data_IF_022695250191
#
_entry.id   IF_022695250191
#
_cell.length_a   1.000
_cell.length_b   1.000
_cell.length_c   1.000
_cell.angle_alpha   90.00
_cell.angle_beta   90.00
_cell.angle_gamma   90.00
#
_symmetry.space_group_name_H-M   'P 1'
#
loop_
_entity.id
_entity.type
_entity.pdbx_description
1 polymer ?
#
# COMPACT_ATOMS: atom_id res chain seq x y z
N UNK A 1 -4.83 -5.93 -24.98
CA UNK A 1 -5.22 -7.60 -24.79
C UNK A 1 -5.95 -8.14 -24.05
N UNK A 2 -7.02 -9.06 -24.16
CA UNK A 2 -8.03 -9.89 -23.06
C UNK A 2 -6.60 -9.89 -22.18
N UNK A 3 -7.47 -10.12 -20.65
CA UNK A 3 -6.81 -9.87 -19.16
C UNK A 3 -6.49 -11.93 -19.42
N UNK A 4 -4.95 -12.20 -19.18
CA UNK A 4 -4.72 -13.71 -19.44
C UNK A 4 -5.11 -14.76 -17.92
N UNK A 5 -5.86 -13.62 -16.66
CA UNK A 5 -6.60 -13.91 -15.80
C UNK A 5 -7.92 -13.78 -15.64
N UNK A 6 -8.49 -14.31 -15.28
CA UNK A 6 -10.55 -13.53 -14.74
C UNK A 6 -10.52 -13.83 -13.35
N UNK A 7 -10.80 -12.13 -13.03
CA UNK A 7 -10.53 -11.73 -11.73
C UNK A 7 -11.98 -12.15 -11.07
N UNK A 8 -12.85 -12.16 -11.09
CA UNK A 8 -13.61 -12.90 -10.86
C UNK A 8 -13.61 -14.17 -10.67
N UNK A 9 -13.38 -15.05 -11.09
CA UNK A 9 -12.87 -16.64 -11.34
C UNK A 9 -12.03 -16.58 -10.16
N UNK A 10 -10.98 -16.15 -10.33
CA UNK A 10 -10.14 -15.98 -9.16
C UNK A 10 -10.60 -15.73 -7.63
N UNK A 11 -10.85 -14.86 -7.78
CA UNK A 11 -11.27 -14.31 -6.40
C UNK A 11 -12.36 -15.55 -5.66
N UNK A 12 -13.25 -16.39 -6.50
CA UNK A 12 -14.24 -16.87 -6.00
C UNK A 12 -13.82 -18.36 -5.89
N UNK A 13 -12.36 -18.63 -6.51
CA UNK A 13 -11.47 -19.71 -6.32
C UNK A 13 -10.50 -19.85 -5.23
N UNK A 14 -10.84 -18.52 -4.45
CA UNK A 14 -9.54 -18.76 -3.18
C UNK A 14 -10.14 -19.37 -2.14
N UNK A 15 -9.42 -20.41 -1.11
CA UNK A 15 -9.85 -20.42 -0.02
C UNK A 15 -9.14 -19.22 0.71
N UNK A 16 -9.58 -20.15 2.47
CA UNK A 16 -8.53 -18.89 3.62
C UNK A 16 -7.16 -18.63 3.40
N UNK A 17 -7.04 -17.40 3.67
CA UNK A 17 -5.42 -16.76 3.23
C UNK A 17 -4.63 -17.78 4.64
N UNK A 18 -4.99 -17.93 5.78
CA UNK A 18 -4.32 -18.50 6.34
C UNK A 18 -4.21 -20.11 6.21
N UNK A 19 -4.43 -20.54 5.04
CA UNK A 19 -4.26 -21.88 4.43
C UNK A 19 -3.44 -22.22 3.70
N UNK A 20 -1.82 -22.81 3.82
CA UNK A 20 -1.29 -22.68 3.09
C UNK A 20 -1.55 -23.86 1.64
N UNK A 21 -1.65 -22.90 0.38
CA UNK A 21 -2.09 -24.06 -1.00
C UNK A 21 -1.28 -23.84 -1.77
N UNK A 22 -1.44 -24.82 -3.06
CA UNK A 22 -1.12 -24.25 -4.36
C UNK A 22 -1.55 -23.60 -4.55
N UNK A 23 -0.93 -22.49 -5.98
CA UNK A 23 -1.78 -21.46 -6.20
C UNK A 23 -2.27 -22.62 -7.34
N UNK A 24 -3.73 -21.91 -7.53
CA UNK A 24 -4.48 -22.47 -8.76
C UNK A 24 -4.13 -21.83 -10.59
N UNK A 25 -4.75 -22.27 -11.14
CA UNK A 25 -3.89 -22.29 -12.99
C UNK A 25 -4.54 -20.62 -12.67
N UNK A 26 -5.06 -20.26 -12.58
CA UNK A 26 -5.63 -18.45 -12.53
C UNK A 26 -4.86 -17.60 -11.64
N UNK A 27 -4.89 -17.94 -10.38
CA UNK A 27 -3.58 -17.97 -9.52
C UNK A 27 -1.90 -17.51 -10.48
N UNK A 28 -1.92 -18.55 -10.84
CA UNK A 28 -0.37 -18.53 -11.53
C UNK A 28 -0.33 -17.60 -12.44
N UNK A 29 -1.24 -17.68 -13.50
CA UNK A 29 -1.55 -16.46 -14.99
C UNK A 29 -0.98 -14.87 -14.11
N UNK A 30 -1.97 -14.45 -12.64
CA UNK A 30 -2.43 -13.39 -12.11
C UNK A 30 -0.76 -13.46 -11.87
N UNK A 31 0.03 -14.08 -11.21
CA UNK A 31 0.70 -14.10 -10.20
C UNK A 31 2.10 -13.52 -11.85
N UNK A 32 2.27 -14.39 -13.16
CA UNK A 32 2.80 -14.10 -13.84
C UNK A 32 2.63 -12.42 -14.98
N UNK A 33 1.20 -12.22 -14.63
CA UNK A 33 0.64 -11.14 -15.40
C UNK A 33 1.75 -9.99 -14.49
N UNK A 34 1.95 -10.02 -13.25
CA UNK A 34 2.34 -8.88 -12.89
C UNK A 34 3.72 -9.03 -12.71
N UNK A 35 4.13 -10.01 -12.99
CA UNK A 35 5.71 -10.76 -12.49
C UNK A 35 5.60 -10.77 -10.93
N UNK A 36 5.25 -11.48 -10.22
CA UNK A 36 4.92 -11.80 -9.22
C UNK A 36 5.46 -13.57 -8.93
N UNK A 37 5.26 -14.23 -9.95
CA UNK A 37 6.21 -15.46 -9.81
C UNK A 37 7.12 -15.89 -9.43
N UNK A 38 8.26 -15.28 -8.66
CA UNK A 38 9.16 -14.83 -7.70
C UNK A 38 9.53 -16.73 -7.35
N UNK A 39 11.04 -17.00 -6.91
CA UNK A 39 11.18 -18.15 -7.04
C UNK A 39 11.03 -18.58 -5.46
N UNK A 40 9.71 -18.02 -4.34
CA UNK A 40 9.67 -18.56 -2.92
C UNK A 40 8.42 -19.49 -3.17
N UNK A 41 7.66 -19.61 -2.10
CA UNK A 41 6.72 -19.97 -2.11
C UNK A 41 5.69 -19.39 -1.98
N UNK A 42 4.44 -19.26 -2.39
CA UNK A 42 3.15 -18.15 -2.51
C UNK A 42 2.49 -18.84 -2.79
N UNK A 43 1.14 -18.11 -1.62
CA UNK A 43 -0.21 -18.03 -2.15
C UNK A 43 -1.21 -17.22 -2.38
N UNK A 44 -2.26 -17.04 -2.42
CA UNK A 44 -3.51 -15.86 -2.60
C UNK A 44 -4.34 -16.05 -1.69
N UNK A 45 -5.62 -16.12 -0.77
CA UNK A 45 -5.91 -16.79 0.10
C UNK A 45 -7.26 -15.22 0.28
N UNK A 46 -8.40 -15.55 0.58
CA UNK A 46 -9.07 -14.70 1.20
C UNK A 46 -9.22 -14.29 2.61
N UNK A 47 -9.55 -13.37 3.54
CA UNK A 47 -10.44 -13.16 4.58
C UNK A 47 -11.00 -11.89 4.99
N UNK A 48 -12.17 -12.40 5.52
CA UNK A 48 -13.62 -10.85 6.00
C UNK A 48 -13.05 -10.21 6.68
N UNK A 49 -13.24 -8.95 6.82
CA UNK A 49 -13.19 -7.59 7.79
C UNK A 49 -14.29 -6.58 7.34
N UNK A 50 -14.72 -5.98 8.23
CA UNK A 50 -15.66 -4.91 8.47
C UNK A 50 -16.40 -5.11 7.22
N UNK A 51 -17.09 -6.03 6.61
CA UNK A 51 -17.88 -6.56 5.28
C UNK A 51 -17.17 -6.22 4.42
N UNK A 52 -16.31 -6.65 4.37
CA UNK A 52 -15.79 -6.78 2.98
C UNK A 52 -14.81 -7.79 3.00
N UNK A 53 -14.81 -8.88 1.82
CA UNK A 53 -14.01 -9.74 1.30
C UNK A 53 -12.55 -9.31 1.04
N UNK A 54 -11.54 -9.58 1.81
CA UNK A 54 -10.46 -9.40 1.09
C UNK A 54 -9.45 -10.73 0.42
N UNK A 55 -8.58 -10.15 -0.55
CA UNK A 55 -8.19 -10.80 -1.17
C UNK A 55 -6.50 -10.60 -0.52
N UNK A 56 -5.75 -11.25 0.46
CA UNK A 56 -4.24 -11.61 0.43
C UNK A 56 -3.63 -12.33 -0.13
N UNK A 57 -1.94 -12.43 -0.33
CA UNK A 57 -1.07 -12.66 -0.72
C UNK A 57 0.15 -12.77 0.22
N UNK A 58 0.76 -14.43 0.05
CA UNK A 58 1.76 -14.02 0.82
C UNK A 58 3.29 -14.60 0.23
N UNK A 59 4.45 -14.56 0.53
CA UNK A 59 5.33 -14.86 0.05
C UNK A 59 6.40 -15.30 0.88
N UNK A 60 6.68 -16.19 1.02
CA UNK A 60 7.31 -17.19 2.51
C UNK A 60 8.84 -18.09 1.73
N UNK A 61 10.14 -17.24 1.76
CA UNK A 61 11.36 -17.85 1.90
C UNK A 61 11.53 -19.39 2.74
N UNK A 62 12.46 -20.15 2.48
CA UNK A 62 12.39 -21.40 3.25
C UNK A 62 13.16 -20.50 4.69
N UNK A 63 13.76 -20.02 4.77
CA UNK A 63 14.26 -19.86 6.00
C UNK A 63 14.02 -18.01 6.79
N UNK A 64 12.92 -17.57 7.15
CA UNK A 64 12.33 -16.70 6.87
C UNK A 64 12.92 -15.92 8.17
N UNK A 65 13.45 -14.57 8.48
CA UNK A 65 14.04 -13.97 9.16
C UNK A 65 13.31 -12.98 9.65
N UNK A 66 12.23 -12.35 9.33
CA UNK A 66 11.35 -11.38 9.54
C UNK A 66 10.01 -11.58 8.74
N UNK A 67 9.08 -10.74 8.90
CA UNK A 67 8.36 -10.50 7.85
C UNK A 67 7.91 -9.19 7.65
N UNK A 68 7.67 -8.88 6.52
CA UNK A 68 7.02 -7.50 5.84
C UNK A 68 5.48 -7.05 6.02
N UNK A 69 5.19 -6.52 6.39
CA UNK A 69 3.31 -5.89 5.87
C UNK A 69 3.51 -5.12 4.74
N UNK A 70 3.11 -5.60 3.92
CA UNK A 70 3.60 -4.38 2.60
C UNK A 70 1.71 -3.71 2.28
N UNK A 71 1.53 -2.59 2.15
CA UNK A 71 0.31 -1.67 2.04
C UNK A 71 0.15 -0.64 0.92
N UNK A 72 -0.30 -1.16 0.06
CA UNK A 72 -0.19 -0.29 -1.41
C UNK A 72 -1.09 1.31 -1.32
N UNK A 73 -0.77 1.71 -2.49
CA UNK A 73 -1.33 3.26 -2.59
C UNK A 73 -2.64 3.18 -3.07
N UNK A 74 -3.06 4.41 -3.25
CA UNK A 74 -4.65 4.53 -3.98
C UNK A 74 -4.74 4.04 -5.43
N UNK A 75 -5.73 3.41 -5.99
CA UNK A 75 -5.73 2.88 -6.90
C UNK A 75 -5.11 1.74 -7.74
N UNK A 76 -3.65 1.48 -6.47
CA UNK A 76 -3.35 0.46 -6.64
C UNK A 76 -4.03 -1.03 -6.06
N UNK A 77 -3.00 -2.15 -5.96
CA UNK A 77 -3.64 -3.24 -5.82
C UNK A 77 -1.90 -3.88 -5.28
N UNK A 78 -1.97 -5.52 -5.01
CA UNK A 78 -0.57 -6.03 -4.47
C UNK A 78 -0.08 -6.57 -6.02
N UNK A 79 -1.05 -6.52 -6.99
CA UNK A 79 0.35 -6.63 -8.24
C UNK A 79 1.23 -6.05 -8.56
N UNK A 80 0.71 -4.39 -8.14
CA UNK A 80 1.71 -3.77 -8.93
C UNK A 80 3.31 -3.16 -8.06
N UNK A 81 3.32 -4.40 -6.63
CA UNK A 81 4.29 -3.71 -5.87
C UNK A 81 5.48 -5.28 -5.73
N UNK A 82 5.72 -6.06 -7.13
CA UNK A 82 6.98 -6.98 -7.40
C UNK A 82 7.82 -6.36 -7.07
N UNK A 83 8.74 -5.19 -7.42
CA UNK A 83 9.79 -4.84 -6.58
C UNK A 83 10.26 -4.71 -5.33
N UNK A 84 8.98 -4.11 -4.84
CA UNK A 84 9.34 -4.44 -3.05
C UNK A 84 9.19 -5.34 -2.84
N UNK A 85 8.05 -6.69 -3.27
CA UNK A 85 8.64 -8.05 -2.53
C UNK A 85 9.71 -7.92 -2.86
N UNK A 86 10.47 -8.58 -4.20
CA UNK A 86 11.70 -8.85 -4.55
C UNK A 86 12.81 -8.45 -3.76
N UNK A 87 12.73 -7.29 -3.26
CA UNK A 87 13.80 -6.55 -2.33
C UNK A 87 13.54 -7.10 -1.10
N UNK A 88 12.01 -7.60 -0.31
CA UNK A 88 11.93 -7.95 0.76
C UNK A 88 12.65 -9.22 0.42
N UNK A 89 12.06 -10.20 0.01
CA UNK A 89 12.61 -11.94 -0.19
C UNK A 89 14.18 -11.36 0.25
N UNK A 90 14.99 -10.99 -0.84
CA UNK A 90 16.30 -10.69 -0.96
C UNK A 90 16.51 -10.43 0.39
N UNK A 91 16.26 -9.65 1.28
CA UNK A 91 16.69 -9.65 2.57
C UNK A 91 16.37 -10.59 3.94
N UNK A 92 15.70 -11.79 3.26
CA UNK A 92 14.89 -12.96 3.50
C UNK A 92 13.91 -12.55 4.46
N UNK A 93 12.79 -11.52 4.38
CA UNK A 93 12.02 -11.46 4.79
C UNK A 93 10.53 -12.14 3.91
N UNK A 94 9.99 -12.66 5.25
CA UNK A 94 8.11 -13.02 4.60
C UNK A 94 7.81 -11.47 4.13
N UNK A 95 6.96 -11.72 3.08
CA UNK A 95 5.92 -10.82 2.61
C UNK A 95 4.30 -11.05 3.04
N UNK A 96 3.77 -10.42 3.59
CA UNK A 96 1.70 -10.18 3.61
C UNK A 96 1.52 -8.84 3.46
N UNK A 97 0.74 -9.08 2.36
CA UNK A 97 -0.07 -7.83 1.89
C UNK A 97 -1.64 -8.22 2.33
N UNK A 98 -2.42 -6.92 1.26
CA UNK A 98 -4.00 -7.56 0.85
C UNK A 98 -3.51 -6.76 -0.09
N UNK A 99 -5.02 -6.24 -1.03
CA UNK A 99 -5.43 -5.47 -1.86
C UNK A 99 -6.74 -5.00 -1.29
N UNK A 100 -6.91 -3.61 -0.87
CA UNK A 100 -7.35 -3.08 0.31
C UNK A 100 -8.91 -2.59 -0.42
N UNK A 101 -9.97 -2.98 0.16
CA UNK A 101 -10.98 -2.38 0.42
C UNK A 101 -11.46 -1.65 -1.14
N UNK A 102 -12.74 -2.32 -2.00
CA UNK A 102 -12.91 -1.85 -3.64
C UNK A 102 -11.26 -1.70 -4.14
N UNK A 103 -10.17 -2.12 -3.92
CA UNK A 103 -8.76 -1.94 -4.98
C UNK A 103 -8.77 -3.86 -5.47
N UNK A 104 -7.87 -3.74 -6.72
CA UNK A 104 -7.71 -5.26 -6.79
C UNK A 104 -8.91 -6.12 -7.22
N UNK A 105 -8.58 -7.57 -6.41
CA UNK A 105 -9.36 -8.86 -6.24
C UNK A 105 -9.94 -8.44 -4.96
N UNK A 106 -9.82 -7.65 -4.11
CA UNK A 106 -10.95 -7.03 -3.50
C UNK A 106 -12.33 -6.86 -2.82
N UNK A 107 -12.88 -6.94 -2.70
CA UNK A 107 -14.84 -6.43 -2.42
C UNK A 107 -14.42 -5.24 -2.44
N UNK A 108 -15.96 -4.63 -2.60
CA UNK A 108 -16.12 -2.81 -2.55
C UNK A 108 -16.97 -2.50 -3.51
N UNK A 109 -17.06 -1.49 -3.10
CA UNK A 109 -16.84 0.07 -4.62
C UNK A 109 -15.95 -0.06 -4.43
N UNK A 110 -15.86 0.12 -6.10
CA UNK A 110 -13.94 0.38 -6.50
C UNK A 110 -13.69 2.19 -6.44
N UNK A 111 -12.85 1.70 -5.69
CA UNK A 111 -11.91 3.11 -4.93
C UNK A 111 -12.56 3.31 -4.13
N UNK A 112 -13.60 3.31 -3.27
CA UNK A 112 -14.74 4.09 -2.04
C UNK A 112 -14.12 2.94 -0.93
N UNK A 113 -14.16 4.06 0.36
CA UNK A 113 -13.90 4.23 1.86
C UNK A 113 -15.18 5.14 2.41
N UNK A 114 -15.81 4.40 2.96
CA UNK A 114 -16.65 5.44 3.73
C UNK A 114 -15.70 6.29 5.22
N UNK A 115 -14.98 5.57 5.26
CA UNK A 115 -14.17 5.67 6.63
C UNK A 115 -12.93 5.03 7.00
N UNK A 116 -11.53 5.92 7.04
CA UNK A 116 -10.33 5.73 6.71
C UNK A 116 -9.74 4.28 8.14
N UNK A 117 -10.92 4.39 8.96
CA UNK A 117 -11.00 3.46 10.49
C UNK A 117 -10.72 2.47 9.91
N UNK A 118 -11.88 1.89 8.55
CA UNK A 118 -11.50 0.61 8.22
C UNK A 118 -10.71 0.08 7.70
N UNK A 119 -9.42 0.62 7.24
CA UNK A 119 -8.36 0.60 6.73
C UNK A 119 -7.32 0.25 7.94
N UNK A 120 -7.42 0.76 9.46
CA UNK A 120 -6.95 -0.31 10.60
C UNK A 120 -7.81 -1.55 11.01
N UNK A 121 -8.63 -2.01 11.05
CA UNK A 121 -9.57 -2.77 11.20
C UNK A 121 -8.85 -3.94 9.73
N UNK A 122 -8.46 -3.13 8.64
CA UNK A 122 -7.49 -4.59 7.57
C UNK A 122 -6.26 -4.69 8.24
N UNK A 123 -5.85 -3.60 8.71
CA UNK A 123 -4.19 -3.91 9.08
C UNK A 123 -4.16 -4.98 10.32
N UNK A 124 -5.26 -4.79 11.41
CA UNK A 124 -5.26 -5.64 12.91
C UNK A 124 -5.98 -6.96 11.77
N UNK A 125 -6.75 -7.12 10.95
CA UNK A 125 -7.05 -8.41 10.29
C UNK A 125 -5.76 -9.04 9.40
N UNK A 126 -5.03 -8.56 8.65
CA UNK A 126 -3.37 -9.20 8.39
C UNK A 126 -2.81 -9.00 9.43
N UNK A 127 -2.54 -8.39 10.44
CA UNK A 127 -1.53 -9.13 11.72
C UNK A 127 -2.13 -10.45 12.31
N UNK A 128 -3.40 -10.81 12.31
CA UNK A 128 -4.12 -11.66 12.60
C UNK A 128 -3.73 -12.65 11.98
N UNK A 129 -4.04 -12.55 10.49
CA UNK A 129 -3.40 -13.59 9.22
C UNK A 129 -2.09 -14.00 9.53
N UNK A 130 -1.11 -13.37 9.88
CA UNK A 130 0.14 -13.20 10.16
C UNK A 130 0.45 -13.98 11.43
N UNK A 131 -0.28 -13.97 12.37
CA UNK A 131 -0.34 -15.15 13.56
C UNK A 131 -0.82 -16.53 13.25
N UNK A 132 -1.55 -16.52 12.50
CA UNK A 132 -2.18 -17.84 12.02
C UNK A 132 -1.55 -18.63 11.43
N UNK A 133 -0.35 -17.50 10.05
CA UNK A 133 0.58 -18.42 9.63
C UNK A 133 1.69 -18.62 10.25
N UNK A 134 1.78 -17.56 11.77
CA UNK A 134 3.33 -18.37 12.49
C UNK A 134 4.31 -17.97 11.76
N UNK A 135 4.07 -15.99 11.06
CA UNK A 135 5.15 -15.99 10.21
C UNK A 135 5.84 -15.17 11.08
N UNK A 136 7.18 -14.62 11.06
CA UNK A 136 8.39 -14.29 11.77
C UNK A 136 8.45 -13.40 12.49
N UNK A 137 8.85 -12.96 13.47
CA UNK A 137 9.18 -11.39 13.81
C UNK A 137 10.86 -11.18 13.71
N UNK A 138 11.13 -10.14 13.61
CA UNK A 138 10.67 -9.07 13.86
C UNK A 138 9.43 -8.68 12.89
N UNK A 139 8.57 -7.84 12.69
CA UNK A 139 7.37 -7.23 11.95
C UNK A 139 7.34 -5.87 11.45
N UNK A 140 8.11 -5.99 10.42
CA UNK A 140 7.93 -4.73 9.71
C UNK A 140 6.69 -3.96 8.80
N UNK A 141 6.52 -2.73 9.14
CA UNK A 141 5.47 -1.92 7.83
C UNK A 141 6.33 -1.42 6.86
N UNK A 142 5.54 -1.63 5.47
CA UNK A 142 5.74 -0.70 4.76
C UNK A 142 4.45 -0.29 3.57
N UNK A 143 4.39 0.85 3.47
CA UNK A 143 3.04 1.59 2.93
C UNK A 143 3.56 2.60 2.25
N UNK A 144 3.07 2.44 0.82
CA UNK A 144 3.30 3.40 -0.44
C UNK A 144 1.67 4.42 -0.36
N UNK A 145 1.86 5.55 -0.10
CA UNK A 145 0.95 7.04 -0.29
C UNK A 145 -0.41 6.38 0.60
N UNK A 146 -1.16 5.86 0.10
CA UNK A 146 -2.31 5.82 1.21
C UNK A 146 -2.24 5.08 1.93
N UNK A 147 -1.14 3.56 1.58
CA UNK A 147 -0.75 2.21 2.50
C UNK A 147 0.11 3.21 3.55
N UNK A 148 1.19 4.32 2.85
CA UNK A 148 1.65 4.88 4.57
C UNK A 148 0.94 6.02 5.08
N UNK A 149 -0.12 6.32 4.69
CA UNK A 149 -1.49 6.93 5.60
C UNK A 149 -2.19 5.56 6.59
N UNK A 150 -1.88 4.41 6.26
CA UNK A 150 -2.56 3.43 6.87
C UNK A 150 -1.51 3.14 8.36
N UNK A 151 -0.46 3.30 7.85
CA UNK A 151 0.85 2.79 8.43
C UNK A 151 0.70 4.05 9.59
N UNK A 152 1.23 5.11 9.37
CA UNK A 152 0.61 6.37 10.29
C UNK A 152 -0.20 6.43 10.92
N UNK A 153 -1.30 6.44 10.57
CA UNK A 153 -2.46 6.04 11.71
C UNK A 153 -2.27 5.28 12.45
N UNK A 154 -1.48 4.07 11.93
CA UNK A 154 -1.64 2.81 13.12
C UNK A 154 -0.78 3.64 14.33
N UNK A 155 0.36 4.54 14.01
CA UNK A 155 1.41 4.24 14.83
C UNK A 155 1.26 5.26 15.65
N UNK A 156 0.39 6.18 15.48
CA UNK A 156 -0.24 7.15 15.98
C UNK A 156 -1.21 7.22 17.15
N UNK A 157 -2.05 5.98 17.19
CA UNK A 157 -2.76 5.87 17.73
C UNK A 157 -2.61 4.26 18.83
N UNK A 158 -1.92 3.42 18.20
CA UNK A 158 -1.30 2.33 18.80
C UNK A 158 0.06 2.19 19.61
N UNK A 159 0.46 3.80 18.97
CA UNK A 159 1.97 3.92 19.74
C UNK A 159 3.11 2.40 19.99
N UNK A 160 3.08 2.24 21.29
CA UNK A 160 4.07 1.04 21.52
C UNK A 160 3.66 -0.04 21.72
N UNK A 161 2.15 -0.03 21.59
CA UNK A 161 0.99 -1.38 21.77
C UNK A 161 0.85 -1.88 20.23
N UNK A 162 1.86 -1.10 19.19
CA UNK A 162 1.44 -1.71 17.66
C UNK A 162 2.47 -3.30 18.15
N UNK A 163 1.70 -4.06 17.30
CA UNK A 163 2.17 -5.15 17.13
C UNK A 163 3.37 -5.51 15.95
N UNK A 164 3.44 -4.55 15.09
CA UNK A 164 4.74 -3.86 14.23
C UNK A 164 5.40 -3.53 15.32
N UNK A 165 6.79 -4.76 15.74
CA UNK A 165 8.33 -4.48 16.87
C UNK A 165 9.00 -4.19 15.67
N UNK A 166 9.07 -4.10 14.51
CA UNK A 166 10.37 -3.88 13.36
C UNK A 166 10.38 -2.82 12.76
N UNK A 167 11.08 -2.31 11.82
CA UNK A 167 11.24 -1.05 11.29
C UNK A 167 9.86 -0.87 10.46
N UNK A 168 9.91 0.78 10.50
CA UNK A 168 8.36 1.36 9.61
C UNK A 168 9.28 1.81 8.08
N UNK A 169 8.33 1.88 6.84
CA UNK A 169 9.12 2.35 5.94
C UNK A 169 7.61 2.78 5.10
N UNK A 170 8.20 4.30 4.91
CA UNK A 170 6.76 4.85 4.41
C UNK A 170 7.72 5.58 2.78
N UNK A 171 6.63 5.06 1.50
CA UNK A 171 7.13 5.36 0.24
C UNK A 171 6.19 6.17 -0.11
N UNK A 172 6.75 8.30 0.01
CA UNK A 172 6.21 8.63 -0.56
C UNK A 172 4.36 9.15 0.07
N UNK A 173 4.76 9.37 1.25
CA UNK A 173 3.49 8.99 2.17
C UNK A 173 2.29 10.28 2.35
N UNK A 174 1.53 9.78 2.08
CA UNK A 174 -0.45 10.60 1.58
C UNK A 174 -0.40 11.23 3.84
N UNK A 175 -0.49 12.28 3.50
CA UNK A 175 -1.24 13.32 4.33
C UNK A 175 -2.10 14.05 3.70
N UNK A 176 -1.95 14.74 2.90
CA UNK A 176 -2.60 15.41 2.11
C UNK A 176 -2.61 14.96 0.64
N UNK A 177 -3.21 15.29 -0.26
CA UNK A 177 -3.05 15.41 -2.01
C UNK A 177 -2.17 16.71 -2.32
N UNK A 178 -1.74 17.18 -3.43
CA UNK A 178 -1.23 18.61 -4.04
C UNK A 178 -2.66 18.98 -4.10
N UNK A 179 -2.82 20.32 -4.10
CA UNK A 179 -3.98 21.36 -3.96
C UNK A 179 -5.02 21.10 -3.28
N UNK A 180 -4.75 20.39 -2.15
CA UNK A 180 -5.60 20.10 -0.81
C UNK A 180 -6.96 21.40 -1.10
N UNK A 181 -6.18 22.48 -1.11
CA UNK A 181 -7.65 23.36 -0.98
C UNK A 181 -8.60 23.42 -1.92
N UNK A 182 -8.29 23.42 -2.84
CA UNK A 182 -9.18 23.25 -4.14
C UNK A 182 -9.95 21.96 -3.96
N UNK A 183 -9.09 20.79 -4.03
CA UNK A 183 -9.92 19.86 -3.42
C UNK A 183 -11.07 19.39 -2.91
N UNK A 184 -10.85 20.40 -1.35
CA UNK A 184 -11.92 20.32 -0.57
C UNK A 184 -13.06 21.54 -0.74
N UNK A 185 -12.93 22.56 -1.66
CA UNK A 185 -13.76 23.35 -2.40
C UNK A 185 -14.82 22.64 -3.39
N UNK A 186 -14.30 21.94 -4.16
CA UNK A 186 -15.03 20.95 -5.15
C UNK A 186 -15.45 20.02 -4.54
N UNK A 187 -15.14 19.12 -3.79
CA UNK A 187 -16.20 18.30 -3.07
C UNK A 187 -16.90 18.75 -2.20
N UNK A 188 -17.06 20.04 -1.50
CA UNK A 188 -18.42 20.29 -1.05
C UNK A 188 -19.00 20.94 -2.11
N UNK A 189 -18.80 20.99 -3.24
CA UNK A 189 -19.84 20.94 -4.15
C UNK A 189 -20.50 20.12 -4.83
N UNK A 190 -19.13 19.13 -5.61
CA UNK A 190 -19.93 18.20 -6.12
C UNK A 190 -20.48 16.95 -5.38
N UNK A 191 -20.40 16.92 -4.12
CA UNK A 191 -21.02 15.62 -3.65
C UNK A 191 -22.40 15.92 -3.17
N UNK A 192 -23.09 16.66 -3.65
CA UNK A 192 -24.29 17.01 -3.52
C UNK A 192 -25.18 16.83 -5.03
N UNK A 193 -23.98 16.13 -5.90
CA UNK A 193 -24.54 16.37 -7.46
C UNK A 193 -24.02 15.28 -8.03
N UNK A 194 -23.09 14.80 -7.71
CA UNK A 194 -22.01 13.20 -8.37
C UNK A 194 -21.83 12.56 -7.00
N UNK A 195 -21.69 11.18 -7.68
CA UNK A 195 -21.11 10.06 -6.22
C UNK A 195 -19.45 9.79 -6.94
N UNK A 196 -19.25 10.53 -8.11
CA UNK A 196 -17.82 10.64 -7.97
C UNK A 196 -17.04 11.03 -9.62
N UNK A 197 -15.76 11.39 -10.16
CA UNK A 197 -15.45 11.83 -11.40
C UNK A 197 -14.42 11.00 -12.14
N UNK A 198 -14.51 11.46 -13.21
CA UNK A 198 -13.79 10.43 -14.34
C UNK A 198 -12.44 10.05 -13.52
N UNK A 199 -11.36 9.49 -13.40
CA UNK A 199 -10.25 9.23 -12.83
C UNK A 199 -8.70 9.82 -13.95
N UNK A 200 -8.14 10.77 -13.91
CA UNK A 200 -7.19 11.24 -15.10
C UNK A 200 -5.83 10.49 -14.74
N UNK A 201 -5.60 9.58 -15.42
CA UNK A 201 -4.23 9.26 -15.95
C UNK A 201 -3.20 10.00 -15.17
N UNK A 202 -2.33 10.08 -14.20
CA UNK A 202 -1.19 11.43 -14.43
C UNK A 202 0.12 10.57 -14.61
N UNK A 203 1.13 10.53 -14.84
CA UNK A 203 2.75 10.73 -15.55
C UNK A 203 2.91 10.80 -13.39
N UNK A 204 2.60 9.61 -12.78
CA UNK A 204 3.37 9.48 -11.34
C UNK A 204 4.38 8.60 -11.05
N UNK A 205 4.98 8.08 -12.46
CA UNK A 205 6.65 7.67 -12.29
C UNK A 205 7.40 7.62 -13.46
N UNK A 206 8.59 7.94 -13.33
CA UNK A 206 8.85 8.21 -14.67
C UNK A 206 9.94 6.83 -15.42
N UNK A 207 9.20 5.70 -15.26
CA UNK A 207 8.99 4.65 -16.21
C UNK A 207 8.02 4.93 -17.14
N UNK A 208 8.11 4.79 -18.11
CA UNK A 208 7.26 5.01 -19.38
C UNK A 208 6.35 3.73 -19.66
N UNK A 209 6.89 2.30 -19.52
CA UNK A 209 6.69 1.32 -19.46
C UNK A 209 5.58 0.47 -18.20
N UNK A 210 5.91 1.05 -17.26
CA UNK A 210 4.92 1.03 -16.26
C UNK A 210 3.76 1.75 -16.28
N UNK A 211 3.87 3.06 -16.72
CA UNK A 211 2.64 4.18 -16.99
C UNK A 211 1.59 3.22 -18.08
N UNK A 212 2.31 3.03 -19.58
CA UNK A 212 1.23 2.20 -20.22
C UNK A 212 0.71 0.34 -19.77
N UNK A 213 1.68 0.18 -18.59
CA UNK A 213 1.12 -0.47 -18.13
C UNK A 213 -0.24 -0.77 -17.45
N UNK A 214 -0.11 0.41 -16.32
CA UNK A 214 -1.45 0.75 -15.54
C UNK A 214 -2.07 1.11 -16.51
N UNK A 215 -2.35 2.06 -17.31
CA UNK A 215 -3.40 1.83 -18.08
C UNK A 215 -4.40 0.51 -18.53
N UNK A 216 -3.46 -0.14 -19.03
CA UNK A 216 -4.33 -1.54 -19.51
C UNK A 216 -4.45 -2.45 -18.68
N UNK A 217 -4.01 -2.30 -17.43
CA UNK A 217 -4.42 -3.14 -16.06
C UNK A 217 -5.71 -3.39 -15.65
N UNK A 218 -6.03 -4.44 -15.97
CA UNK A 218 -7.79 -4.93 -15.78
C UNK A 218 -8.40 -4.31 -14.14
N UNK A 219 -7.29 -4.40 -13.37
CA UNK A 219 -8.02 -4.17 -12.06
C UNK A 219 -8.01 -2.53 -11.52
N UNK A 220 -7.60 -1.77 -12.57
CA UNK A 220 -7.08 -0.81 -12.15
C UNK A 220 -9.15 -0.23 -12.04
N UNK A 221 -8.88 1.10 -11.43
CA UNK A 221 -10.27 1.70 -11.26
C UNK A 221 -10.00 3.01 -11.89
N UNK A 222 -11.37 3.44 -12.39
CA UNK A 222 -11.60 4.54 -13.54
C UNK A 222 -12.50 5.84 -13.02
N UNK A 223 -12.32 5.82 -12.30
CA UNK A 223 -13.44 6.28 -10.70
C UNK A 223 -12.78 7.07 -9.76
N UNK A 224 -13.16 8.14 -8.92
CA UNK A 224 -12.11 8.93 -7.83
C UNK A 224 -13.97 8.89 -6.97
N UNK A 225 -14.47 8.10 -5.99
CA UNK A 225 -15.68 8.54 -5.54
C UNK A 225 -15.57 9.37 -4.33
N UNK A 226 -16.83 10.46 -4.36
CA UNK A 226 -16.51 11.58 -3.29
C UNK A 226 -15.85 11.04 -1.80
N UNK A 227 -17.28 9.48 -1.51
CA UNK A 227 -16.92 9.20 -0.41
C UNK A 227 -15.77 9.17 -0.22
N UNK A 228 -14.73 8.67 -0.46
CA UNK A 228 -13.50 8.35 -0.36
C UNK A 228 -12.62 10.04 -0.32
N UNK A 229 -12.86 11.11 -0.71
CA UNK A 229 -12.30 12.62 -0.53
C UNK A 229 -12.81 12.79 0.87
N UNK A 230 -14.40 12.69 1.14
CA UNK A 230 -15.09 13.02 2.13
C UNK A 230 -14.00 11.94 3.33
N UNK A 231 -13.86 10.60 3.39
CA UNK A 231 -13.33 9.83 4.19
C UNK A 231 -11.96 10.67 4.72
N UNK A 232 -10.86 10.49 3.43
CA UNK A 232 -10.02 11.17 3.70
C UNK A 232 -9.56 13.01 4.30
N UNK A 233 -10.58 13.98 4.25
CA UNK A 233 -10.86 14.67 4.84
C UNK A 233 -10.69 14.87 6.05
N UNK A 234 -11.66 13.49 7.00
CA UNK A 234 -12.20 13.31 8.03
C UNK A 234 -10.64 12.73 8.66
N UNK A 235 -10.01 12.09 7.92
CA UNK A 235 -8.74 11.50 8.34
C UNK A 235 -7.58 12.64 8.12
N UNK A 236 -7.66 13.10 8.00
CA UNK A 236 -6.62 14.65 7.78
C UNK A 236 -6.26 14.79 8.94
N UNK A 237 -8.14 15.88 9.63
CA UNK A 237 -7.89 16.20 10.92
C UNK A 237 -7.75 15.37 12.07
N UNK A 238 -7.64 14.28 11.80
CA UNK A 238 -7.72 13.63 13.04
C UNK A 238 -5.89 13.24 13.02
N UNK A 239 -5.58 13.07 11.98
CA UNK A 239 -3.92 12.69 12.19
C UNK A 239 -3.31 14.07 12.33
N UNK A 240 -3.59 15.05 11.73
CA UNK A 240 -3.01 16.20 12.53
C UNK A 240 -3.21 16.68 13.81
N UNK A 241 -4.24 16.36 14.45
CA UNK A 241 -4.85 16.07 15.90
C UNK A 241 -4.16 15.18 16.47
N UNK A 242 -3.78 14.29 15.95
CA UNK A 242 -2.96 13.13 16.75
C UNK A 242 -1.93 13.07 17.94
N UNK A 243 -1.55 12.51 18.53
CA UNK A 243 -0.36 12.55 19.63
C UNK A 243 1.12 12.12 18.96
N UNK A 244 2.07 12.44 19.40
CA UNK A 244 3.38 12.06 19.16
C UNK A 244 3.54 10.52 19.17
N UNK A 245 4.18 10.08 18.08
CA UNK A 245 4.88 8.54 18.64
C UNK A 245 6.23 8.59 18.53
N UNK A 246 7.02 7.66 19.37
CA UNK A 246 8.36 7.50 19.63
C UNK A 246 8.96 6.87 18.25
N UNK A 247 8.03 6.17 17.53
CA UNK A 247 8.03 5.65 16.37
C UNK A 247 9.53 6.50 15.34
N UNK A 248 10.16 5.88 14.63
CA UNK A 248 11.42 6.49 14.31
C UNK A 248 11.48 5.74 12.26
N UNK A 249 10.05 6.13 11.35
CA UNK A 249 10.22 5.63 10.38
C UNK A 249 11.07 5.90 9.41
N UNK A 250 11.78 5.16 8.52
CA UNK A 250 12.09 5.47 7.44
C UNK A 250 11.54 6.18 6.29
N UNK A 251 11.78 7.67 5.53
CA UNK A 251 10.49 7.66 4.43
C UNK A 251 11.54 8.31 3.76
N UNK A 252 11.08 7.31 2.39
CA UNK A 252 11.88 8.13 1.18
C UNK A 252 10.41 8.82 0.21
N UNK A 253 11.30 10.22 -0.05
CA UNK A 253 9.87 10.98 -1.03
C UNK A 253 10.99 11.67 -2.22
N UNK A 254 9.93 11.55 -2.98
CA UNK A 254 10.44 11.84 -4.57
C UNK A 254 10.15 13.77 -4.91
N UNK A 255 11.33 14.57 -5.10
CA UNK A 255 11.07 16.11 -4.96
C UNK A 255 10.39 16.18 -6.26
N UNK A 256 10.03 15.83 -7.17
CA UNK A 256 9.52 15.56 -8.37
C UNK A 256 7.55 14.74 -8.02
N UNK A 257 7.39 14.74 -7.05
CA UNK A 257 6.27 14.27 -6.79
C UNK A 257 5.00 15.33 -7.11
N UNK A 258 4.13 14.93 -8.00
CA UNK A 258 2.82 15.88 -8.03
C UNK A 258 1.48 15.23 -8.06
N UNK A 259 1.38 14.66 -6.80
CA UNK A 259 0.27 13.33 -6.26
C UNK A 259 -0.03 13.82 -5.14
N UNK A 260 1.00 14.36 -4.39
CA UNK A 260 0.95 14.46 -3.00
C UNK A 260 1.72 16.05 -2.64
N UNK A 261 0.70 16.86 -1.39
CA UNK A 261 1.17 17.71 -1.32
C UNK A 261 2.58 17.52 0.30
N UNK A 262 3.71 16.96 -0.80
CA UNK A 262 5.13 16.29 0.19
C UNK A 262 6.35 17.24 0.95
N UNK A 263 5.43 18.34 0.52
CA UNK A 263 6.55 19.57 1.75
C UNK A 263 6.04 19.33 2.86
N UNK A 264 4.35 19.62 2.87
CA UNK A 264 3.45 19.55 3.75
C UNK A 264 3.71 17.99 4.81
N UNK A 265 3.10 17.51 3.73
CA UNK A 265 3.19 15.93 4.85
C UNK A 265 4.68 15.67 5.00
N UNK A 266 5.65 15.59 4.81
CA UNK A 266 6.87 15.57 5.56
C UNK A 266 6.90 16.51 6.50
N UNK A 267 6.40 17.96 6.85
CA UNK A 267 6.39 18.55 8.28
C UNK A 267 5.61 18.29 9.41
N UNK A 268 4.37 17.61 8.82
CA UNK A 268 3.63 16.85 9.24
C UNK A 268 4.10 15.73 10.04
N UNK A 269 4.89 14.49 9.26
CA UNK A 269 5.28 13.91 9.94
C UNK A 269 6.41 14.12 10.67
N UNK A 270 7.35 14.92 10.85
CA UNK A 270 8.31 15.28 11.18
C UNK A 270 8.26 15.99 12.61
N UNK A 271 6.58 16.36 12.45
CA UNK A 271 6.46 16.81 13.96
C UNK A 271 5.66 15.89 14.59
N UNK A 272 4.90 14.34 14.16
CA UNK A 272 4.31 13.54 14.97
C UNK A 272 5.14 12.51 15.22
N UNK A 273 6.43 12.07 14.70
CA UNK A 273 7.45 10.99 14.81
C UNK A 273 8.74 11.26 15.12
N UNK A 274 9.14 10.40 16.14
CA UNK A 274 10.67 10.85 17.13
C UNK A 274 11.78 10.89 15.51
N UNK A 275 12.49 12.27 15.12
CA UNK A 275 13.25 11.51 14.30
C UNK A 275 13.36 11.27 13.37
N UNK A 276 12.23 10.91 12.23
CA UNK A 276 12.00 10.21 11.08
C UNK A 276 13.27 10.30 10.27
N UNK A 277 13.80 8.98 9.56
CA UNK A 277 15.04 9.31 8.54
C UNK A 277 14.44 9.33 6.98
N UNK A 278 14.76 10.43 6.48
CA UNK A 278 14.07 10.90 5.37
C UNK A 278 15.24 11.00 4.10
N UNK A 279 14.77 10.58 2.86
CA UNK A 279 15.75 9.96 2.02
C UNK A 279 15.25 10.88 0.76
N UNK A 280 15.19 12.17 0.42
CA UNK A 280 15.17 12.82 -1.15
C UNK A 280 15.23 12.70 -2.33
N UNK A 281 14.68 12.06 -3.00
CA UNK A 281 15.26 11.94 -4.12
C UNK A 281 14.41 12.88 -5.37
N UNK A 282 15.58 13.52 -5.68
CA UNK A 282 15.25 14.80 -6.55
C UNK A 282 14.57 14.58 -7.79
N UNK A 283 14.60 13.81 -8.65
CA UNK A 283 13.82 13.23 -9.84
C UNK A 283 12.82 12.54 -9.83
N UNK A 284 12.74 12.02 -8.51
CA UNK A 284 11.77 10.71 -8.33
C UNK A 284 10.20 11.16 -8.03
N UNK A 285 9.39 10.62 -8.53
CA UNK A 285 7.76 10.96 -8.67
C UNK A 285 7.16 10.26 -7.56
N UNK A 286 6.01 10.12 -7.83
CA UNK A 286 4.83 9.43 -6.23
C UNK A 286 5.31 8.13 -6.43
N UNK A 287 5.21 7.51 -7.41
CA UNK A 287 4.67 6.18 -7.54
C UNK A 287 6.57 5.07 -7.37
N UNK A 288 7.32 5.17 -6.37
CA UNK A 288 8.49 4.71 -6.12
C UNK A 288 8.46 3.33 -6.12
N UNK A 289 7.39 2.85 -6.03
CA UNK A 289 7.17 0.58 -6.05
C UNK A 289 8.01 0.64 -7.36
N UNK A 290 7.27 1.45 -8.58
CA UNK A 290 7.35 1.54 -10.33
C UNK A 290 8.58 2.42 -10.31
N UNK A 291 9.32 3.28 -9.59
CA UNK A 291 10.66 4.54 -10.40
C UNK A 291 11.36 3.75 -11.39
N UNK A 292 11.94 4.03 -12.31
CA UNK A 292 13.24 3.64 -12.85
C UNK A 292 14.01 2.70 -11.83
N UNK A 293 15.02 1.68 -12.67
CA UNK A 293 15.77 1.12 -11.44
C UNK A 293 16.57 1.80 -11.20
N UNK A 294 17.57 2.70 -11.28
CA UNK A 294 18.47 3.34 -10.80
C UNK A 294 17.93 4.39 -9.30
N UNK A 295 16.56 4.90 -9.53
CA UNK A 295 15.83 5.22 -8.42
C UNK A 295 15.75 4.45 -7.25
N UNK A 296 15.20 3.30 -7.46
CA UNK A 296 14.27 1.76 -6.64
C UNK A 296 16.00 1.32 -5.97
N UNK A 297 17.21 1.23 -6.76
CA UNK A 297 18.61 1.00 -6.17
C UNK A 297 18.76 1.72 -5.20
N UNK A 298 18.58 3.15 -5.21
CA UNK A 298 18.84 3.92 -4.31
C UNK A 298 18.67 4.48 -2.98
N UNK A 299 17.12 4.34 -3.33
CA UNK A 299 16.41 3.82 -1.44
C UNK A 299 16.38 2.60 -1.30
N UNK A 300 16.50 1.67 -2.41
CA UNK A 300 16.32 0.16 -1.61
C UNK A 300 17.54 -0.04 -0.79
N UNK A 301 19.08 1.26 -1.80
CA UNK A 301 20.12 0.76 -0.61
C UNK A 301 20.21 1.66 1.11
N UNK A 302 19.94 2.72 0.61
CA UNK A 302 19.42 3.83 1.95
C UNK A 302 18.55 2.71 2.85
N UNK A 303 17.38 1.97 2.41
CA UNK A 303 16.93 1.27 3.32
C UNK A 303 18.05 -0.62 4.03
N UNK A 304 18.32 -1.24 3.05
CA UNK A 304 19.15 -1.70 3.41
C UNK A 304 20.31 -1.57 4.54
N UNK A 305 21.21 -0.36 4.48
CA UNK A 305 22.15 0.36 5.84
C UNK A 305 21.05 0.55 7.11
N UNK A 306 19.70 0.31 7.00
CA UNK A 306 18.91 0.82 8.04
C UNK A 306 18.10 -0.44 9.01
N UNK A 307 18.33 -1.45 8.08
CA UNK A 307 16.96 -2.99 8.57
C UNK A 307 18.21 -3.60 9.53
N UNK A 308 19.89 -3.38 8.83
CA UNK A 308 21.35 -4.12 9.68
C UNK A 308 21.34 -3.64 11.36
N UNK A 309 20.58 -2.37 11.35
CA UNK A 309 20.87 -1.28 12.52
C UNK A 309 20.01 -2.10 13.64
#
# INVERSE_FOLDING_TARGET
>A
MPSPFHPDLLRTSLDALAVRQPLSAQALDYQRFYGLDLTVHSWLGGFSVAGFDLVGQVWLPQEPVATLFLLHGYYDHMGLYRHVIAWALQQGFAVIGCDLPGHGLSSGERASIADFAIYQQVLDALFEQARRLDLPRPWHLCGQSTGGAIVVDHLLHCGEQSPADGQVILLAPLVRPRAWHWSKLSYRVLRHFVDGIERRFSANTNDPAFLAFLEADPLQPRRLPTAWVGALMAWIKRIEAAPHSRRRPLIVQGEADGTVDWPYNLRVLKEKFAEPQILLLPEARHHLANELPDIRQRYFTFLDQRLLT
#
